data_IF_194729594251
#
_entry.id   IF_194729594251
#
_cell.length_a   1.000
_cell.length_b   1.000
_cell.length_c   1.000
_cell.angle_alpha   90.00
_cell.angle_beta   90.00
_cell.angle_gamma   90.00
#
_symmetry.space_group_name_H-M   'P 1'
#
loop_
_entity.id
_entity.type
_entity.pdbx_description
1 polymer ?
#
# COMPACT_ATOMS: atom_id res chain seq x y z
N UNK A 1 -1.31 -12.59 -5.25
CA UNK A 1 -1.70 -13.29 -6.23
C UNK A 1 -1.30 -12.98 -7.67
N UNK A 2 -1.91 -13.61 -8.94
CA UNK A 2 -1.06 -13.85 -10.12
C UNK A 2 -1.19 -12.25 -10.51
N UNK A 3 -0.65 -11.26 -11.05
CA UNK A 3 -1.34 -9.94 -11.10
C UNK A 3 -2.53 -10.19 -12.35
N UNK A 4 -3.40 -9.22 -12.41
CA UNK A 4 -4.21 -9.38 -13.61
C UNK A 4 -3.37 -8.42 -14.65
N UNK A 5 -2.30 -9.46 -14.89
CA UNK A 5 -1.43 -8.78 -16.66
C UNK A 5 -2.28 -8.88 -17.48
N UNK A 6 -2.34 -7.78 -17.60
CA UNK A 6 -2.92 -6.88 -19.05
C UNK A 6 -1.48 -7.29 -20.02
N UNK A 7 -1.05 -7.99 -20.14
CA UNK A 7 -0.01 -8.24 -21.23
C UNK A 7 -0.68 -8.36 -22.71
N UNK A 8 -0.26 -6.84 -23.59
CA UNK A 8 -1.05 -6.88 -24.91
C UNK A 8 0.03 -7.84 -25.83
N UNK A 9 -0.29 -8.92 -25.80
CA UNK A 9 0.57 -9.55 -26.81
C UNK A 9 -0.05 -9.03 -28.19
N UNK A 10 0.74 -8.43 -29.46
CA UNK A 10 0.36 -8.53 -30.45
C UNK A 10 0.76 -10.04 -31.16
N UNK A 11 -0.17 -10.33 -31.59
CA UNK A 11 -1.19 -11.48 -32.24
C UNK A 11 -1.91 -12.10 -32.86
N UNK A 12 -3.04 -11.96 -33.59
CA UNK A 12 -4.25 -12.93 -33.87
C UNK A 12 -4.70 -13.49 -34.86
N UNK A 13 -4.49 -14.75 -34.76
CA UNK A 13 -4.76 -15.48 -35.87
C UNK A 13 -6.62 -15.96 -35.84
N UNK A 14 -6.89 -15.57 -36.63
CA UNK A 14 -8.90 -16.23 -36.18
C UNK A 14 -9.05 -17.64 -36.39
N UNK A 15 -9.42 -18.28 -35.56
CA UNK A 15 -10.63 -19.46 -36.07
C UNK A 15 -11.69 -19.74 -35.01
N UNK A 16 -12.57 -20.20 -35.65
CA UNK A 16 -13.71 -20.28 -35.05
C UNK A 16 -13.76 -21.85 -34.54
N UNK A 17 -14.74 -22.12 -33.49
CA UNK A 17 -15.13 -23.02 -32.42
C UNK A 17 -15.91 -23.20 -32.06
N UNK A 18 -16.86 -23.53 -32.37
CA UNK A 18 -18.65 -23.85 -31.82
C UNK A 18 -18.93 -24.35 -30.81
N UNK A 19 -19.52 -24.29 -29.46
CA UNK A 19 -19.52 -25.79 -28.36
C UNK A 19 -21.19 -25.07 -28.33
N UNK A 20 -21.56 -26.15 -28.32
CA UNK A 20 -23.28 -26.08 -28.12
C UNK A 20 -23.60 -26.94 -26.58
N UNK A 21 -24.43 -26.54 -26.13
CA UNK A 21 -24.77 -26.90 -24.61
C UNK A 21 -26.09 -26.62 -24.74
N UNK A 22 -27.07 -28.51 -24.70
CA UNK A 22 -28.28 -28.39 -24.17
C UNK A 22 -28.54 -27.89 -22.94
N UNK A 23 -30.00 -27.68 -23.03
CA UNK A 23 -30.33 -27.24 -21.42
C UNK A 23 -31.55 -28.19 -21.41
N UNK A 24 -31.88 -29.05 -20.59
CA UNK A 24 -33.19 -29.25 -20.01
C UNK A 24 -34.04 -29.18 -18.62
N UNK A 25 -34.67 -28.25 -18.75
CA UNK A 25 -35.89 -27.71 -17.54
C UNK A 25 -35.30 -28.20 -16.46
N UNK A 26 -36.76 -27.11 -14.91
CA UNK A 26 -37.34 -26.27 -15.41
C UNK A 26 -37.48 -25.69 -13.47
N UNK A 27 -37.10 -24.61 -12.94
CA UNK A 27 -37.37 -24.32 -11.43
C UNK A 27 -37.84 -22.85 -11.68
N UNK A 28 -39.20 -22.87 -11.49
CA UNK A 28 -39.79 -21.54 -11.57
C UNK A 28 -39.21 -20.78 -10.01
N UNK A 29 -38.31 -19.76 -10.04
CA UNK A 29 -38.70 -18.83 -9.26
C UNK A 29 -37.88 -17.45 -9.82
N UNK A 30 -39.41 -16.16 -9.72
CA UNK A 30 -38.55 -15.34 -10.94
C UNK A 30 -37.96 -14.76 -9.92
N UNK A 31 -36.59 -14.13 -10.60
CA UNK A 31 -35.83 -13.02 -10.10
C UNK A 31 -35.81 -11.99 -10.41
N UNK A 32 -35.97 -11.01 -9.44
CA UNK A 32 -35.91 -9.75 -9.49
C UNK A 32 -34.41 -9.51 -10.48
N UNK A 33 -34.54 -9.70 -11.31
CA UNK A 33 -32.93 -9.55 -11.88
C UNK A 33 -32.22 -8.43 -12.12
N UNK A 34 -31.63 -7.75 -10.94
CA UNK A 34 -30.82 -6.73 -10.90
C UNK A 34 -29.91 -6.81 -12.29
N UNK A 35 -29.79 -6.32 -13.11
CA UNK A 35 -29.36 -6.30 -13.96
C UNK A 35 -28.15 -5.27 -13.60
N UNK A 36 -27.02 -5.87 -13.36
CA UNK A 36 -25.84 -5.42 -13.39
C UNK A 36 -25.63 -4.83 -14.47
N UNK A 37 -25.59 -3.59 -14.96
CA UNK A 37 -25.12 -3.38 -16.45
C UNK A 37 -23.56 -3.82 -16.73
N UNK A 38 -23.54 -4.62 -17.80
CA UNK A 38 -22.13 -5.23 -17.95
C UNK A 38 -21.37 -4.25 -17.96
N UNK A 39 -20.07 -4.68 -17.49
CA UNK A 39 -19.07 -3.84 -17.82
C UNK A 39 -18.87 -3.65 -19.25
N UNK A 40 -18.67 -1.88 -19.80
CA UNK A 40 -18.74 -1.55 -21.21
C UNK A 40 -17.58 -1.78 -21.53
N UNK A 41 -16.85 -2.41 -22.24
CA UNK A 41 -16.05 -2.58 -22.70
C UNK A 41 -15.28 -1.01 -23.18
N UNK A 42 -13.98 -0.33 -22.76
CA UNK A 42 -13.95 0.37 -23.25
C UNK A 42 -14.31 1.56 -24.71
N UNK A 43 -15.02 2.45 -24.92
CA UNK A 43 -15.03 3.09 -26.08
C UNK A 43 -13.64 3.27 -27.03
N UNK A 44 -14.05 2.84 -28.02
CA UNK A 44 -12.76 3.62 -28.79
C UNK A 44 -12.56 5.36 -28.77
N UNK A 45 -12.90 5.91 -27.91
CA UNK A 45 -12.62 7.23 -27.60
C UNK A 45 -11.15 7.39 -27.75
N UNK A 46 -10.35 8.16 -28.88
CA UNK A 46 -9.26 8.54 -28.83
C UNK A 46 -8.96 9.43 -27.26
N UNK A 47 -8.49 9.85 -26.85
CA UNK A 47 -7.70 10.72 -25.81
C UNK A 47 -6.24 11.36 -26.23
N UNK A 48 -6.60 12.39 -26.60
CA UNK A 48 -5.77 13.14 -27.06
C UNK A 48 -4.49 14.30 -25.93
N UNK A 49 -5.47 14.73 -25.01
CA UNK A 49 -4.84 15.23 -24.25
C UNK A 49 -3.51 15.22 -23.68
N UNK A 50 -2.72 15.90 -23.64
CA UNK A 50 -1.38 15.42 -23.24
C UNK A 50 -2.04 15.36 -21.82
N UNK A 51 -0.96 14.23 -20.95
CA UNK A 51 -1.38 14.02 -19.77
C UNK A 51 0.05 13.43 -18.70
N UNK A 52 -0.10 14.06 -17.37
CA UNK A 52 1.40 13.84 -16.70
C UNK A 52 0.92 12.73 -15.40
N UNK A 53 1.62 11.77 -15.55
CA UNK A 53 1.49 10.97 -14.09
C UNK A 53 2.63 10.99 -13.53
N UNK A 54 2.42 11.12 -12.21
CA UNK A 54 3.70 11.53 -11.15
C UNK A 54 3.37 10.46 -10.19
N UNK A 55 4.74 9.76 -10.09
CA UNK A 55 3.93 8.41 -9.00
C UNK A 55 5.58 9.01 -8.10
N UNK A 56 5.46 8.32 -6.95
CA UNK A 56 6.44 8.90 -5.60
C UNK A 56 6.67 7.24 -5.39
N UNK A 57 7.90 7.15 -5.19
CA UNK A 57 8.76 6.52 -4.58
C UNK A 57 9.45 6.12 -3.71
N UNK A 58 9.27 6.05 -2.29
CA UNK A 58 10.03 6.06 -1.20
C UNK A 58 10.69 4.63 -0.85
N UNK A 59 12.21 4.96 -0.21
CA UNK A 59 13.68 4.35 0.59
C UNK A 59 14.11 4.74 1.07
N UNK A 60 14.97 3.97 2.14
CA UNK A 60 15.74 4.68 2.94
C UNK A 60 16.89 4.08 2.85
N UNK A 61 18.19 5.58 2.85
CA UNK A 61 19.54 5.21 2.91
C UNK A 61 20.15 5.18 3.92
N UNK A 62 20.83 3.90 4.78
CA UNK A 62 21.28 3.61 5.96
C UNK A 62 23.09 3.75 5.77
N UNK A 63 23.66 4.43 6.51
CA UNK A 63 25.08 4.15 6.71
C UNK A 63 25.56 2.98 7.41
N UNK A 64 26.59 2.25 6.96
CA UNK A 64 27.12 1.19 7.25
C UNK A 64 25.98 -0.18 6.88
N UNK A 65 25.38 -0.15 6.58
CA UNK A 65 24.79 -1.78 5.91
C UNK A 65 25.46 -2.07 4.36
N UNK A 66 25.99 -3.41 4.43
CA UNK A 66 25.99 -4.36 3.43
C UNK A 66 24.99 -3.63 2.34
N UNK A 67 25.99 -3.67 0.71
CA UNK A 67 24.54 -2.72 0.21
C UNK A 67 24.17 -4.30 -0.37
N UNK A 68 24.69 -5.38 -0.40
CA UNK A 68 23.51 -6.52 -1.00
C UNK A 68 22.79 -7.04 -0.03
N UNK A 69 22.72 -6.91 1.22
CA UNK A 69 21.87 -7.48 2.44
C UNK A 69 21.27 -6.21 2.43
N UNK A 70 21.55 -4.96 1.88
CA UNK A 70 20.24 -3.99 2.16
C UNK A 70 19.22 -4.30 0.67
N UNK A 71 19.97 -4.35 -0.37
CA UNK A 71 18.66 -4.92 -1.58
C UNK A 71 18.07 -6.25 -1.56
N UNK A 72 18.62 -7.42 -0.29
CA UNK A 72 18.10 -8.68 -0.01
C UNK A 72 16.98 -8.49 1.35
N UNK A 73 17.04 -7.38 1.66
CA UNK A 73 16.45 -7.07 2.89
C UNK A 73 14.94 -7.21 2.74
N UNK A 74 13.71 -8.28 3.00
CA UNK A 74 12.27 -7.96 3.41
C UNK A 74 11.12 -7.24 2.43
N UNK A 75 11.21 -6.89 1.57
CA UNK A 75 10.21 -5.52 0.80
C UNK A 75 8.67 -5.57 1.87
N UNK A 76 8.76 -4.00 2.49
CA UNK A 76 8.04 -3.72 3.56
C UNK A 76 7.16 -2.62 2.84
N UNK A 77 5.68 -2.37 3.40
CA UNK A 77 4.76 -1.14 3.16
C UNK A 77 4.69 -0.26 3.85
N UNK A 78 6.04 -0.31 4.55
CA UNK A 78 6.39 0.73 5.44
C UNK A 78 5.67 1.97 4.89
N UNK A 79 5.65 3.13 5.63
CA UNK A 79 5.36 4.71 4.93
C UNK A 79 6.88 5.15 4.11
N UNK A 80 7.79 4.56 5.30
CA UNK A 80 9.33 5.19 4.52
C UNK A 80 9.69 4.35 3.43
N UNK A 81 8.69 3.28 2.92
CA UNK A 81 9.20 2.23 1.69
C UNK A 81 10.34 1.75 1.84
N UNK A 82 11.07 0.60 1.14
CA UNK A 82 11.48 -0.21 0.88
C UNK A 82 12.79 0.11 0.34
N UNK A 83 14.10 0.06 0.70
CA UNK A 83 14.36 -0.37 1.81
C UNK A 83 14.09 0.23 3.59
N UNK A 84 13.80 -0.46 4.18
CA UNK A 84 13.73 0.44 5.59
C UNK A 84 14.60 0.67 6.43
N UNK A 85 14.17 1.68 7.45
CA UNK A 85 15.22 2.24 8.09
C UNK A 85 15.38 1.29 9.25
N UNK A 86 16.50 0.20 9.07
CA UNK A 86 17.03 -0.30 10.18
C UNK A 86 18.22 0.13 11.18
N UNK A 87 19.07 1.02 10.87
CA UNK A 87 19.30 2.22 12.11
C UNK A 87 19.44 3.61 12.12
N UNK A 88 19.56 3.81 13.64
CA UNK A 88 19.62 5.35 13.83
C UNK A 88 20.73 5.93 13.13
N UNK A 89 20.11 6.48 12.13
CA UNK A 89 21.30 7.59 11.16
C UNK A 89 21.07 7.62 9.86
N UNK A 90 20.48 6.50 9.73
CA UNK A 90 19.47 6.19 7.94
C UNK A 90 18.22 7.28 7.97
N UNK A 91 18.47 7.95 6.93
CA UNK A 91 17.57 8.84 5.91
C UNK A 91 16.81 8.43 4.98
N UNK A 92 15.44 8.74 5.45
CA UNK A 92 14.06 8.50 4.51
C UNK A 92 14.07 9.45 3.39
N UNK A 93 13.92 9.16 2.59
CA UNK A 93 14.21 9.29 0.94
C UNK A 93 12.56 9.02 0.30
N UNK A 94 12.56 10.32 -0.99
CA UNK A 94 11.35 10.45 -1.56
C UNK A 94 11.30 10.95 -2.80
N UNK A 95 11.51 10.26 -3.49
CA UNK A 95 11.44 10.24 -5.49
C UNK A 95 10.14 10.17 -5.71
N UNK A 96 9.96 11.21 -6.27
CA UNK A 96 8.22 11.81 -7.82
C UNK A 96 9.22 11.34 -8.96
N UNK A 97 8.62 10.74 -9.51
CA UNK A 97 8.78 10.31 -10.91
C UNK A 97 7.81 11.38 -11.66
N UNK A 98 8.08 11.85 -12.86
CA UNK A 98 6.88 12.40 -13.43
C UNK A 98 6.83 11.55 -15.10
N UNK A 99 6.41 11.09 -15.88
CA UNK A 99 6.18 10.43 -17.08
C UNK A 99 4.99 11.55 -17.95
N UNK A 100 5.12 12.26 -19.03
CA UNK A 100 4.04 13.20 -19.89
C UNK A 100 4.18 11.89 -21.07
N UNK A 101 2.83 12.13 -21.64
CA UNK A 101 2.25 11.60 -22.79
C UNK A 101 0.91 11.50 -23.07
N UNK A 102 0.98 10.95 -24.06
CA UNK A 102 -0.92 10.45 -24.59
C UNK A 102 -1.08 9.07 -23.99
N UNK A 103 -2.04 8.94 -22.74
CA UNK A 103 -2.29 7.53 -22.44
C UNK A 103 -2.56 6.70 -23.65
N UNK A 104 -2.41 5.64 -23.42
CA UNK A 104 -3.00 4.15 -24.51
C UNK A 104 -4.36 4.45 -25.10
N UNK A 105 -4.36 4.72 -25.83
CA UNK A 105 -6.02 4.43 -26.47
C UNK A 105 -7.14 3.79 -26.17
N UNK A 106 -6.45 2.27 -26.18
CA UNK A 106 -7.03 1.50 -25.45
C UNK A 106 -7.12 0.79 -24.06
N UNK A 107 -5.91 1.21 -23.06
CA UNK A 107 -5.79 0.78 -21.89
C UNK A 107 -5.67 2.10 -20.85
N UNK A 108 -5.72 3.20 -21.80
CA UNK A 108 -5.73 4.75 -20.90
C UNK A 108 -5.15 4.36 -20.11
N UNK A 109 -3.39 4.03 -20.39
CA UNK A 109 -2.04 4.26 -19.38
C UNK A 109 -1.32 5.07 -20.12
N UNK A 110 -0.41 5.97 -19.02
CA UNK A 110 1.06 6.42 -19.92
C UNK A 110 1.76 5.15 -19.77
N UNK A 111 2.12 4.54 -18.86
CA UNK A 111 3.09 3.76 -18.03
C UNK A 111 2.55 3.10 -17.04
N UNK A 112 2.95 1.81 -16.71
CA UNK A 112 2.33 1.03 -15.35
C UNK A 112 3.08 1.63 -14.04
N UNK A 113 2.41 1.89 -13.25
CA UNK A 113 3.38 2.24 -11.86
C UNK A 113 4.07 1.63 -11.22
N UNK A 114 4.08 -0.03 -11.45
CA UNK A 114 4.99 -0.94 -10.92
C UNK A 114 6.28 -1.01 -11.79
N UNK A 115 6.33 -0.34 -12.87
CA UNK A 115 7.54 -0.29 -13.74
C UNK A 115 8.14 0.99 -13.16
N UNK A 116 7.65 2.32 -12.57
CA UNK A 116 8.55 3.41 -12.24
C UNK A 116 8.98 2.69 -11.35
N UNK A 117 7.83 1.96 -10.10
CA UNK A 117 8.17 0.98 -8.98
C UNK A 117 9.67 0.80 -8.92
N UNK A 118 9.83 -0.27 -10.23
CA UNK A 118 10.84 -0.89 -10.25
C UNK A 118 12.20 -0.29 -10.97
N UNK A 119 12.03 0.61 -11.42
CA UNK A 119 13.08 1.40 -12.22
C UNK A 119 13.89 2.19 -11.17
N UNK A 120 13.31 2.55 -10.26
CA UNK A 120 13.95 3.10 -9.06
C UNK A 120 14.85 2.40 -8.31
N UNK A 121 13.45 1.24 -7.68
CA UNK A 121 13.82 0.02 -6.74
C UNK A 121 15.08 -0.64 -7.15
N UNK A 122 15.39 -1.33 -8.44
CA UNK A 122 16.38 -2.06 -9.06
C UNK A 122 17.54 -1.60 -9.77
N UNK A 123 17.10 -0.03 -10.40
CA UNK A 123 18.50 0.33 -11.09
C UNK A 123 18.91 1.67 -10.32
N UNK A 124 18.20 2.85 -9.28
CA UNK A 124 18.64 4.05 -8.79
C UNK A 124 19.00 3.34 -7.88
N UNK A 125 18.32 2.81 -6.70
CA UNK A 125 18.78 2.04 -5.25
C UNK A 125 19.84 1.65 -4.94
N UNK A 126 20.62 0.72 -5.71
CA UNK A 126 21.78 0.01 -5.90
C UNK A 126 23.01 1.36 -5.70
N UNK A 127 22.86 2.28 -6.99
CA UNK A 127 23.70 3.53 -7.04
C UNK A 127 23.68 4.42 -6.22
N UNK A 128 22.64 4.41 -5.43
CA UNK A 128 22.09 5.85 -4.73
C UNK A 128 23.31 4.75 -3.21
N UNK A 129 22.95 3.51 -3.07
CA UNK A 129 23.65 2.62 -1.75
C UNK A 129 25.08 2.88 -1.95
N UNK A 130 25.66 2.43 -3.15
CA UNK A 130 27.07 2.53 -3.05
C UNK A 130 27.98 3.62 -2.74
N UNK A 131 27.87 4.93 -3.82
CA UNK A 131 27.71 6.33 -3.77
C UNK A 131 27.59 7.07 -2.00
N UNK A 132 26.62 6.79 -1.18
CA UNK A 132 26.40 6.44 -0.04
C UNK A 132 27.48 6.32 1.11
N UNK A 133 28.09 4.97 0.51
CA UNK A 133 28.90 4.26 1.57
C UNK A 133 30.15 5.00 0.83
N UNK A 134 31.01 5.02 -0.37
CA UNK A 134 31.78 5.65 -0.81
C UNK A 134 32.30 6.74 -0.01
N UNK A 135 31.72 7.91 -0.01
CA UNK A 135 32.08 9.34 0.24
C UNK A 135 31.04 10.32 0.81
N UNK A 136 29.71 9.88 0.92
CA UNK A 136 28.41 10.63 1.57
C UNK A 136 28.01 10.84 0.54
N UNK A 137 26.56 11.22 0.43
CA UNK A 137 25.84 11.41 -0.58
C UNK A 137 24.65 12.97 -0.92
N UNK A 138 25.45 13.79 -1.55
CA UNK A 138 24.37 15.14 -1.74
C UNK A 138 23.49 14.62 -2.55
N UNK A 139 22.14 15.86 -2.16
CA UNK A 139 21.16 15.69 -2.60
C UNK A 139 21.38 15.84 -4.28
N UNK A 140 21.87 16.39 -4.51
CA UNK A 140 22.23 16.99 -6.35
C UNK A 140 22.77 14.94 -7.15
N UNK A 141 23.73 15.07 -6.47
CA UNK A 141 24.15 13.90 -6.56
C UNK A 141 22.98 12.94 -6.95
N UNK A 142 22.26 12.57 -5.65
CA UNK A 142 21.61 11.41 -5.51
C UNK A 142 20.20 12.01 -6.82
N UNK A 143 20.01 13.22 -7.49
CA UNK A 143 18.94 13.28 -7.81
C UNK A 143 19.41 12.93 -9.49
N UNK A 144 20.76 13.48 -10.00
CA UNK A 144 21.21 12.74 -11.21
C UNK A 144 21.21 11.31 -11.51
N UNK A 145 21.59 10.24 -9.62
CA UNK A 145 21.65 9.19 -10.02
C UNK A 145 19.96 8.56 -10.35
N UNK A 146 19.04 9.60 -9.55
CA UNK A 146 18.10 8.69 -9.88
C UNK A 146 17.58 8.98 -10.98
N UNK A 147 17.72 10.22 -11.78
CA UNK A 147 17.16 10.68 -12.90
C UNK A 147 17.76 9.80 -13.99
N UNK A 148 19.17 9.65 -14.39
CA UNK A 148 19.10 8.91 -14.63
C UNK A 148 19.03 6.94 -15.22
N UNK A 149 19.12 6.30 -13.87
CA UNK A 149 18.80 5.05 -13.77
C UNK A 149 17.62 4.80 -14.54
N UNK A 150 16.10 5.65 -13.62
CA UNK A 150 15.18 5.75 -14.66
C UNK A 150 15.19 5.90 -15.84
N UNK A 151 15.81 7.00 -16.33
CA UNK A 151 15.57 7.23 -17.90
C UNK A 151 16.37 6.61 -18.75
N UNK A 152 17.31 5.25 -18.12
CA UNK A 152 17.77 4.39 -18.98
C UNK A 152 16.82 3.11 -19.33
N UNK A 153 15.83 2.87 -18.25
CA UNK A 153 14.92 1.68 -17.94
C UNK A 153 13.31 2.00 -18.00
N UNK A 154 12.99 3.21 -18.09
CA UNK A 154 11.55 3.33 -18.42
C UNK A 154 11.19 4.36 -19.36
N UNK A 155 10.08 3.64 -19.85
CA UNK A 155 9.29 4.28 -21.55
C UNK A 155 7.48 3.87 -21.42
N UNK A 156 7.61 5.57 -21.53
CA UNK A 156 8.08 6.73 -21.62
C UNK A 156 8.95 7.26 -20.50
N UNK A 157 10.20 8.17 -21.39
CA UNK A 157 10.90 8.60 -20.60
C UNK A 157 10.65 9.40 -19.22
N UNK A 158 11.60 9.74 -17.93
CA UNK A 158 10.70 11.19 -17.20
C UNK A 158 10.75 11.84 -17.69
N UNK A 159 9.47 13.01 -17.47
CA UNK A 159 9.62 14.31 -17.47
C UNK A 159 10.44 15.16 -17.12
N UNK A 160 10.20 14.80 -15.69
CA UNK A 160 10.60 15.23 -14.38
C UNK A 160 11.41 14.12 -12.97
N UNK A 161 12.00 14.46 -12.29
CA UNK A 161 12.27 13.82 -11.26
C UNK A 161 12.63 15.09 -9.68
N UNK A 162 11.82 14.46 -8.69
CA UNK A 162 12.06 15.13 -7.80
C UNK A 162 12.26 14.81 -6.19
N UNK A 163 13.34 14.88 -5.63
CA UNK A 163 14.18 14.07 -4.19
C UNK A 163 13.88 14.84 -2.90
N UNK A 164 13.14 14.36 -1.81
CA UNK A 164 13.35 15.35 -0.67
C UNK A 164 13.42 14.26 0.74
N UNK A 165 13.87 14.75 1.73
CA UNK A 165 13.95 13.62 2.36
C UNK A 165 12.90 13.87 4.00
N UNK A 166 12.46 12.72 4.59
CA UNK A 166 11.29 12.89 5.24
C UNK A 166 11.64 12.86 6.56
N UNK A 167 10.79 13.49 7.75
CA UNK A 167 10.51 13.96 9.44
C UNK A 167 9.99 12.98 9.92
N UNK A 168 9.20 11.42 9.27
CA UNK A 168 8.34 11.31 10.47
C UNK A 168 8.55 9.88 10.66
N UNK A 169 9.64 9.87 11.15
CA UNK A 169 9.48 8.65 12.01
C UNK A 169 10.78 9.00 13.46
N UNK A 170 9.88 8.90 14.72
CA UNK A 170 10.20 9.40 15.80
C UNK A 170 10.38 8.61 17.14
N UNK A 171 11.56 8.32 17.89
CA UNK A 171 10.97 7.63 19.30
C UNK A 171 10.75 8.75 20.30
N UNK A 172 10.20 8.02 21.56
CA UNK A 172 9.87 8.91 22.79
C UNK A 172 9.87 8.09 24.00
N UNK A 173 10.46 8.86 24.52
CA UNK A 173 10.67 8.51 26.16
C UNK A 173 9.68 8.87 27.00
N UNK A 174 8.49 7.97 27.82
CA UNK A 174 8.24 8.60 28.82
C UNK A 174 8.65 9.27 30.64
N UNK A 175 8.60 10.42 30.54
CA UNK A 175 9.28 10.58 31.78
C UNK A 175 9.06 10.47 32.79
N UNK A 176 7.81 9.37 33.53
CA UNK A 176 6.78 8.90 34.43
C UNK A 176 7.67 7.76 34.95
N UNK A 177 7.64 6.97 33.55
CA UNK A 177 8.28 5.44 33.91
C UNK A 177 10.06 5.18 33.51
N UNK A 178 10.62 6.32 32.81
CA UNK A 178 11.97 5.82 32.79
C UNK A 178 12.42 4.62 32.04
N UNK A 179 11.94 3.95 32.54
CA UNK A 179 12.22 2.39 31.34
C UNK A 179 11.33 2.00 30.68
N UNK A 180 10.62 2.68 30.03
CA UNK A 180 9.66 2.21 28.64
C UNK A 180 10.28 3.09 27.42
N UNK A 181 10.49 2.62 26.45
CA UNK A 181 10.98 2.90 25.30
C UNK A 181 9.49 2.36 24.12
N UNK A 182 8.96 3.60 23.13
CA UNK A 182 7.68 3.61 22.63
C UNK A 182 8.55 3.86 21.33
N UNK A 183 8.40 2.94 20.23
CA UNK A 183 8.39 2.58 18.53
C UNK A 183 7.38 3.32 18.02
N UNK A 184 6.70 3.95 17.26
CA UNK A 184 5.86 4.39 16.12
C UNK A 184 6.15 4.11 14.53
N UNK A 185 5.58 3.47 14.07
CA UNK A 185 6.01 3.39 12.73
C UNK A 185 4.69 3.02 11.83
N UNK A 186 4.70 4.31 10.71
CA UNK A 186 3.87 4.32 9.47
C UNK A 186 4.00 3.45 8.60
N UNK A 187 2.83 2.69 8.14
CA UNK A 187 2.47 1.97 7.27
C UNK A 187 1.64 2.66 5.99
N UNK A 188 1.03 2.13 4.52
CA UNK A 188 0.25 2.22 3.86
C UNK A 188 -0.27 0.98 3.17
N UNK A 189 -1.84 0.68 3.10
CA UNK A 189 -2.59 0.30 2.42
C UNK A 189 -3.88 0.69 1.54
N UNK A 190 -4.03 0.24 0.02
CA UNK A 190 -4.88 0.86 -0.59
C UNK A 190 -6.16 -0.03 -0.30
N UNK A 191 -7.52 0.33 -0.28
CA UNK A 191 -8.58 -0.74 -0.43
C UNK A 191 -9.61 -0.31 -0.49
N UNK A 192 -10.44 -0.79 -0.88
CA UNK A 192 -11.96 -0.58 -1.60
C UNK A 192 -13.10 -0.87 -0.51
N UNK A 193 -14.08 -0.40 -0.33
CA UNK A 193 -15.15 -0.95 0.82
C UNK A 193 -16.42 -0.44 0.33
N UNK A 194 -17.64 -0.91 1.04
CA UNK A 194 -19.08 -0.06 1.25
C UNK A 194 -19.44 -0.53 2.75
N UNK A 195 -20.06 1.07 3.57
CA UNK A 195 -20.41 0.65 4.65
C UNK A 195 -22.61 0.14 4.35
N UNK A 196 -22.70 -1.10 4.95
CA UNK A 196 -24.18 -1.06 4.42
C UNK A 196 -24.24 -2.55 5.98
N UNK A 197 -25.69 -2.66 6.23
CA UNK A 197 -25.82 -3.13 6.99
C UNK A 197 -27.09 -3.93 6.34
N UNK A 198 -26.79 -5.44 6.53
CA UNK A 198 -27.57 -6.27 5.23
C UNK A 198 -29.12 -6.09 5.87
N UNK A 199 -29.47 -6.23 7.62
CA UNK A 199 -30.34 -5.76 8.15
C UNK A 199 -31.73 -4.62 7.66
N UNK A 200 -30.91 -3.63 7.13
CA UNK A 200 -31.55 -1.95 6.74
C UNK A 200 -32.05 -1.92 5.04
N UNK A 201 -32.77 -1.66 4.71
CA UNK A 201 -33.11 -1.70 3.18
C UNK A 201 -31.79 -0.36 2.77
N UNK A 202 -32.13 0.07 1.30
CA UNK A 202 -31.25 0.91 0.70
C UNK A 202 -31.66 2.06 1.29
N UNK A 203 -32.90 2.72 1.37
CA UNK A 203 -32.98 3.79 2.01
C UNK A 203 -32.47 4.46 3.53
N UNK A 204 -32.36 3.42 4.20
CA UNK A 204 -31.81 3.24 5.53
C UNK A 204 -30.75 3.21 5.72
N UNK A 205 -29.76 2.92 4.43
CA UNK A 205 -28.53 2.73 4.84
C UNK A 205 -28.32 3.79 4.04
N UNK A 206 -28.51 4.56 3.26
CA UNK A 206 -28.19 5.65 2.46
C UNK A 206 -28.42 7.18 3.59
N UNK A 207 -29.34 6.91 4.19
CA UNK A 207 -29.90 7.80 5.27
C UNK A 207 -28.58 7.67 6.75
N UNK A 208 -28.48 6.48 7.14
CA UNK A 208 -27.09 6.20 8.11
C UNK A 208 -25.91 6.09 7.86
N UNK A 209 -25.34 5.85 6.48
CA UNK A 209 -24.18 5.79 5.81
C UNK A 209 -24.07 7.09 4.89
N UNK A 210 -24.93 7.29 4.64
CA UNK A 210 -24.54 8.35 3.53
C UNK A 210 -23.93 7.71 2.03
N UNK A 211 -23.07 8.51 1.89
CA UNK A 211 -22.31 8.54 0.34
C UNK A 211 -21.25 6.95 0.61
N UNK A 212 -21.19 6.57 1.90
CA UNK A 212 -20.21 5.55 2.05
C UNK A 212 -21.06 4.14 1.73
N UNK A 213 -22.57 4.01 1.69
CA UNK A 213 -23.24 3.35 1.33
C UNK A 213 -23.36 3.33 -0.10
N UNK A 214 -22.60 3.83 -1.14
CA UNK A 214 -22.67 3.55 -2.48
C UNK A 214 -22.42 2.31 -2.83
N UNK A 215 -23.58 2.04 -3.61
CA UNK A 215 -23.64 0.30 -3.92
C UNK A 215 -22.52 -0.43 -4.89
N UNK A 216 -21.99 0.26 -5.63
CA UNK A 216 -20.62 0.12 -6.38
C UNK A 216 -19.35 0.57 -5.20
N UNK A 217 -19.56 0.66 -3.88
CA UNK A 217 -18.22 1.32 -2.93
C UNK A 217 -17.58 2.31 -3.38
N UNK A 218 -16.24 2.67 -2.57
CA UNK A 218 -15.39 3.71 -2.46
C UNK A 218 -14.39 3.27 -2.40
N UNK A 219 -13.49 3.75 -2.25
CA UNK A 219 -11.94 3.49 -1.50
C UNK A 219 -11.07 4.19 -0.85
N UNK A 220 -10.03 4.34 -0.20
CA UNK A 220 -9.11 4.74 0.39
C UNK A 220 -7.96 4.33 0.35
N UNK A 221 -6.75 5.38 0.14
CA UNK A 221 -5.31 5.06 0.74
C UNK A 221 -5.28 5.58 2.33
N UNK A 222 -5.67 4.13 3.16
CA UNK A 222 -5.39 3.95 4.39
C UNK A 222 -3.81 4.18 5.12
N UNK A 223 -3.45 4.97 6.22
CA UNK A 223 -2.47 5.07 6.48
C UNK A 223 -2.22 4.40 7.91
N UNK A 224 -1.08 3.36 8.62
CA UNK A 224 -1.66 2.54 9.53
C UNK A 224 -0.51 2.73 10.51
N UNK A 225 -0.22 3.79 11.91
CA UNK A 225 0.26 3.69 12.54
C UNK A 225 0.12 2.63 13.87
N UNK A 226 1.49 1.50 13.85
CA UNK A 226 1.38 0.57 14.45
C UNK A 226 2.50 1.40 16.00
N UNK A 227 1.61 1.64 17.30
CA UNK A 227 2.83 1.88 18.47
C UNK A 227 2.96 0.55 19.39
N UNK A 228 4.51 0.40 19.73
CA UNK A 228 4.57 -0.40 20.55
C UNK A 228 5.87 -0.43 21.71
N UNK A 229 5.59 -0.72 22.94
CA UNK A 229 6.20 -0.38 23.97
C UNK A 229 7.25 -1.60 23.77
N UNK A 230 8.14 -1.10 24.60
CA UNK A 230 9.25 -2.00 24.60
C UNK A 230 10.39 -1.67 26.38
N UNK A 231 11.22 -2.39 27.06
CA UNK A 231 11.76 -2.04 27.93
C UNK A 231 12.96 -1.74 27.51
N UNK A 232 13.36 -0.22 28.08
CA UNK A 232 14.40 0.66 27.52
C UNK A 232 15.95 -0.34 28.14
N UNK A 233 15.76 -1.35 29.42
CA UNK A 233 16.51 -1.91 29.54
C UNK A 233 17.19 -3.45 29.34
N UNK A 234 16.53 -3.82 27.91
CA UNK A 234 16.55 -5.06 27.65
C UNK A 234 16.52 -4.43 26.15
N UNK A 235 16.52 -5.85 25.25
CA UNK A 235 16.68 -5.85 23.37
C UNK A 235 16.11 -4.80 23.23
N UNK A 236 16.18 -3.89 22.49
CA UNK A 236 15.13 -2.96 21.93
C UNK A 236 14.73 -3.06 20.36
N UNK A 237 13.20 -3.70 20.74
CA UNK A 237 12.78 -4.19 19.49
C UNK A 237 13.34 -3.56 17.82
N UNK A 238 13.47 -4.59 17.10
CA UNK A 238 14.25 -4.24 15.90
C UNK A 238 12.63 -4.31 14.93
N UNK A 239 13.19 -2.88 14.33
CA UNK A 239 12.52 -2.14 13.44
C UNK A 239 12.12 -3.11 12.15
N UNK A 240 13.12 -3.74 11.77
CA UNK A 240 12.77 -4.83 10.24
C UNK A 240 11.66 -6.21 10.80
N UNK A 241 12.00 -6.31 12.01
CA UNK A 241 11.33 -7.45 12.82
C UNK A 241 9.86 -6.74 13.02
N UNK A 242 9.59 -5.91 13.23
CA UNK A 242 8.46 -5.10 13.20
C UNK A 242 7.27 -4.75 12.07
N UNK A 243 8.16 -4.24 10.89
CA UNK A 243 8.20 -4.56 9.41
C UNK A 243 7.34 -5.80 8.85
N UNK A 244 8.23 -6.68 8.98
CA UNK A 244 7.98 -8.38 8.86
C UNK A 244 6.75 -8.59 9.34
N UNK A 245 6.49 -8.23 10.50
CA UNK A 245 5.02 -8.75 11.31
C UNK A 245 3.81 -8.11 10.83
N UNK A 246 3.96 -6.97 10.07
CA UNK A 246 2.89 -5.78 9.98
C UNK A 246 2.54 -6.24 8.58
N UNK A 247 3.61 -6.53 7.87
CA UNK A 247 3.63 -7.23 6.18
C UNK A 247 2.76 -8.06 6.71
N UNK A 248 3.18 -8.89 6.48
CA UNK A 248 2.39 -10.13 6.65
C UNK A 248 1.24 -10.22 7.34
N UNK A 249 0.45 -9.77 8.40
CA UNK A 249 -0.58 -9.51 9.12
C UNK A 249 -1.40 -8.34 8.84
N UNK A 250 -1.11 -7.66 8.46
CA UNK A 250 -2.10 -6.53 7.91
C UNK A 250 -1.62 -5.91 6.39
N UNK A 251 -0.88 -6.10 6.15
CA UNK A 251 -0.59 -5.24 4.59
C UNK A 251 -0.99 -6.18 3.77
N UNK A 252 -0.09 -7.35 3.83
CA UNK A 252 -0.64 -8.65 2.52
C UNK A 252 -1.94 -9.50 2.78
N UNK A 253 -3.11 -8.91 4.01
CA UNK A 253 -4.09 -8.91 4.03
C UNK A 253 -4.82 -8.06 3.55
N UNK A 254 -4.88 -6.92 3.63
CA UNK A 254 -5.84 -5.52 3.41
C UNK A 254 -5.13 -4.91 1.90
N UNK A 255 -4.28 -4.96 1.91
CA UNK A 255 -3.56 -3.96 0.63
C UNK A 255 -4.05 -4.64 -1.18
N UNK A 256 -4.70 -3.53 -1.62
CA UNK A 256 -5.72 -3.70 -2.86
C UNK A 256 -6.56 -4.59 -2.68
N UNK A 257 -7.27 -4.79 -1.59
CA UNK A 257 -8.57 -6.05 -1.91
C UNK A 257 -9.79 -4.70 -1.37
N UNK A 258 -10.88 -5.29 -1.78
CA UNK A 258 -12.13 -4.77 -1.39
C UNK A 258 -12.41 -5.43 0.63
N UNK A 259 -12.64 -5.02 1.48
CA UNK A 259 -12.53 -4.99 2.57
C UNK A 259 -14.06 -5.87 2.79
N UNK A 260 -14.66 -5.53 2.19
CA UNK A 260 -15.94 -6.79 2.44
C UNK A 260 -16.69 -7.85 1.63
N UNK A 261 -15.47 -8.16 0.41
CA UNK A 261 -15.56 -8.66 -0.62
C UNK A 261 -14.00 -10.01 -0.31
N UNK A 262 -13.19 -9.57 -0.50
CA UNK A 262 -11.91 -10.01 -0.57
C UNK A 262 -11.56 -11.28 0.73
N UNK A 263 -11.94 -10.44 2.14
CA UNK A 263 -10.97 -10.54 3.67
C UNK A 263 -12.25 -10.79 4.72
N UNK A 264 -12.38 -12.00 5.14
CA UNK A 264 -13.37 -12.28 6.24
C UNK A 264 -13.46 -11.78 7.38
N UNK A 265 -12.74 -10.59 7.44
CA UNK A 265 -12.15 -9.89 8.65
C UNK A 265 -13.34 -8.79 8.64
N UNK A 266 -14.37 -8.48 7.44
CA UNK A 266 -15.45 -7.79 7.11
C UNK A 266 -16.31 -8.06 6.49
N UNK A 267 -16.62 -9.36 6.89
CA UNK A 267 -17.56 -10.32 5.86
C UNK A 267 -19.19 -9.73 6.49
N UNK A 268 -18.83 -10.07 7.74
CA UNK A 268 -19.94 -9.97 8.89
C UNK A 268 -19.88 -8.82 9.90
N UNK A 269 -18.89 -8.05 9.60
CA UNK A 269 -18.70 -6.19 10.56
C UNK A 269 -18.51 -5.13 9.13
N UNK A 270 -19.13 -4.23 9.75
CA UNK A 270 -19.09 -2.97 9.08
C UNK A 270 -17.54 -2.41 8.88
N UNK A 271 -16.77 -2.53 7.50
CA UNK A 271 -15.60 -2.13 7.23
C UNK A 271 -15.35 -0.07 7.84
N UNK A 272 -15.96 0.07 8.86
CA UNK A 272 -15.32 1.43 9.38
C UNK A 272 -14.20 1.73 9.93
N UNK A 273 -13.74 2.71 10.03
CA UNK A 273 -12.21 2.92 10.15
C UNK A 273 -11.75 2.61 11.76
N UNK A 274 -13.20 2.51 12.78
CA UNK A 274 -12.86 2.26 13.56
C UNK A 274 -13.08 0.57 14.17
N UNK A 275 -13.42 0.01 13.03
CA UNK A 275 -14.04 -1.16 13.36
C UNK A 275 -12.19 -1.97 12.41
N UNK A 276 -11.47 -1.68 11.50
CA UNK A 276 -10.17 -1.80 10.55
C UNK A 276 -9.15 -1.48 12.13
N UNK A 277 -9.20 -0.25 12.74
CA UNK A 277 -7.62 0.21 13.75
C UNK A 277 -8.39 -1.08 15.05
N UNK A 278 -9.76 -1.28 15.49
CA UNK A 278 -9.82 -2.55 16.42
C UNK A 278 -9.30 -4.17 15.90
N UNK A 279 -9.46 -4.02 14.54
CA UNK A 279 -9.26 -5.39 13.80
C UNK A 279 -7.44 -5.52 13.80
N UNK A 280 -6.71 -4.18 13.30
CA UNK A 280 -5.70 -4.36 13.36
C UNK A 280 -4.75 -4.90 14.90
N UNK A 281 -5.06 -3.91 15.73
CA UNK A 281 -4.57 -4.40 17.08
C UNK A 281 -5.35 -6.40 17.71
N UNK A 282 -5.95 -7.06 17.10
CA UNK A 282 -6.59 -8.13 17.61
C UNK A 282 -5.78 -9.09 16.10
N UNK A 283 -5.08 -8.25 15.26
CA UNK A 283 -4.85 -9.27 14.28
C UNK A 283 -3.12 -8.90 14.83
N UNK A 284 -2.89 -8.25 15.42
CA UNK A 284 -1.35 -7.95 16.02
C UNK A 284 -0.79 -8.33 17.38
N UNK A 285 -1.99 -8.08 18.01
CA UNK A 285 -1.42 -8.24 19.67
C UNK A 285 -0.74 -9.91 19.74
N UNK A 286 -0.82 -10.82 19.34
CA UNK A 286 -0.33 -12.16 19.48
C UNK A 286 1.20 -12.00 18.35
N UNK A 287 1.35 -11.55 17.49
CA UNK A 287 2.72 -11.56 16.39
C UNK A 287 3.50 -10.59 17.32
N UNK A 288 3.02 -9.51 17.99
CA UNK A 288 4.36 -8.97 18.22
C UNK A 288 4.78 -9.18 19.67
N UNK A 289 3.50 -10.12 20.32
CA UNK A 289 4.08 -9.99 21.58
C UNK A 289 4.80 -11.40 21.27
N UNK A 290 5.31 -11.79 20.73
CA UNK A 290 6.26 -12.64 20.21
C UNK A 290 6.99 -12.65 19.74
N UNK A 291 7.70 -11.47 19.44
CA UNK A 291 8.68 -10.96 18.79
C UNK A 291 10.29 -10.42 20.21
N UNK A 292 11.24 -10.67 19.94
CA UNK A 292 12.35 -10.79 20.79
C UNK A 292 12.40 -8.99 21.44
N UNK A 293 12.35 -9.52 22.56
CA UNK A 293 13.29 -7.85 23.62
C UNK A 293 11.82 -7.25 23.85
N UNK A 294 10.67 -8.38 24.42
CA UNK A 294 9.40 -8.84 24.95
C UNK A 294 8.46 -7.72 24.61
N UNK A 295 8.76 -7.22 23.37
CA UNK A 295 7.46 -5.84 22.96
C UNK A 295 6.03 -5.80 23.58
N UNK A 296 5.46 -4.63 23.59
CA UNK A 296 3.81 -4.99 23.59
C UNK A 296 3.32 -4.10 22.65
N UNK A 297 2.59 -4.54 21.88
CA UNK A 297 1.29 -3.66 21.17
C UNK A 297 0.86 -2.80 22.46
N UNK A 298 1.13 -1.46 21.69
CA UNK A 298 0.27 -0.35 22.76
C UNK A 298 -1.00 -0.17 22.23
N UNK A 299 -1.03 0.85 20.64
CA UNK A 299 -2.28 1.16 19.89
C UNK A 299 -1.96 1.40 18.51
N UNK A 300 -2.99 0.75 17.98
CA UNK A 300 -3.13 0.88 16.39
C UNK A 300 -3.68 2.43 15.95
N UNK A 301 -3.10 3.36 15.33
CA UNK A 301 -4.26 4.51 14.48
C UNK A 301 -3.97 3.97 13.18
N UNK A 302 -5.73 4.26 12.68
CA UNK A 302 -5.72 4.13 11.11
C UNK A 302 -6.38 5.51 10.61
N UNK A 303 -5.63 6.22 9.42
CA UNK A 303 -6.35 7.19 8.97
C UNK A 303 -7.05 6.48 7.61
N UNK A 304 -8.33 6.89 7.70
CA UNK A 304 -8.98 7.03 6.16
C UNK A 304 -9.05 7.89 5.29
N UNK A 305 -8.42 9.02 6.12
CA UNK A 305 -7.77 10.53 5.10
C UNK A 305 -7.41 10.93 5.92
N UNK A 306 -6.25 12.17 5.66
CA UNK A 306 -6.07 13.04 6.64
C UNK A 306 -6.50 13.63 7.55
N UNK A 307 -7.70 13.75 7.27
CA UNK A 307 -9.06 14.59 8.06
C UNK A 307 -9.55 13.63 9.49
N UNK A 308 -9.56 12.30 8.49
CA UNK A 308 -10.38 11.28 9.44
C UNK A 308 -9.62 9.54 10.04
N UNK A 309 -9.31 9.82 11.39
CA UNK A 309 -8.48 8.83 11.98
C UNK A 309 -9.20 8.26 13.12
N UNK A 310 -9.10 6.81 13.48
CA UNK A 310 -9.47 6.11 14.59
C UNK A 310 -7.79 5.66 15.32
N UNK A 311 -8.04 5.32 16.35
CA UNK A 311 -7.04 5.09 17.06
C UNK A 311 -7.51 3.80 18.36
N UNK A 312 -6.95 2.35 17.94
CA UNK A 312 -7.21 1.40 18.68
C UNK A 312 -6.75 1.04 19.99
N UNK A 313 -6.63 1.58 21.15
CA UNK A 313 -5.61 1.04 22.12
C UNK A 313 -5.33 -0.71 22.53
N UNK A 314 -4.54 -1.64 22.70
CA UNK A 314 -4.30 -2.67 23.16
C UNK A 314 -5.15 -3.02 24.03
N UNK A 315 -5.15 -1.76 25.30
CA UNK A 315 -5.91 -2.02 26.51
C UNK A 315 -7.14 -2.35 26.73
N UNK A 316 -7.62 -3.32 27.41
CA UNK A 316 -9.02 -3.50 28.08
C UNK A 316 -9.14 -2.17 28.44
N UNK A 317 -10.76 -1.56 28.14
CA UNK A 317 -11.29 -0.60 28.89
C UNK A 317 -12.03 -1.01 30.17
#
# INVERSE_FOLDING_TARGET
>A
MLACIGSVATDVPAETGKLRLCITHLGVFGPSTFVFAPYRAPGTLEMTAATRLSREVRFSLCPGGGIESTLNSPRSNTHVGWPTMSSPGGTAWRAVIEVEGIPNHRTGYLVGIDRIDAAVRAHALPRLLERQSSSGLDMSEALDIVHQAVSENLDPRPSATMLSIEPMTWWRIESSSMSTLILRRRYEFSASHRLHLPELDEAANAELFGKCSNLNGHGHNYEVEVQVACDREGETISVHRLDEVVDRVIIDRFDHKHLNLDVDDFRDRVASVENIAARCVELLRDPIHTLPGTPRLDAVTVWETPRTACTASNSSP
#
